data_IF_130861813411
#
_entry.id   IF_130861813411
#
_cell.length_a   1.000
_cell.length_b   1.000
_cell.length_c   1.000
_cell.angle_alpha   90.00
_cell.angle_beta   90.00
_cell.angle_gamma   90.00
#
_symmetry.space_group_name_H-M   'P 1'
#
loop_
_entity.id
_entity.type
_entity.pdbx_description
1 polymer ?
#
# COMPACT_ATOMS: atom_id res chain seq x y z
N UNK A 1 8.88 -10.97 -17.28
CA UNK A 1 9.87 -10.66 -16.08
C UNK A 1 10.14 -11.66 -14.83
N UNK A 2 11.48 -12.00 -15.10
CA UNK A 2 11.76 -13.18 -14.37
C UNK A 2 11.70 -13.20 -12.56
N UNK A 3 11.33 -14.23 -11.93
CA UNK A 3 10.98 -14.14 -10.19
C UNK A 3 12.26 -13.58 -9.84
N UNK A 4 12.19 -12.67 -8.56
CA UNK A 4 13.24 -12.31 -8.46
C UNK A 4 13.81 -13.48 -7.46
N UNK A 5 15.31 -13.17 -7.14
CA UNK A 5 15.80 -13.95 -6.08
C UNK A 5 15.61 -13.86 -4.92
N UNK A 6 15.67 -14.43 -4.08
CA UNK A 6 15.87 -13.88 -2.38
C UNK A 6 16.92 -13.33 -1.79
N UNK A 7 16.86 -12.88 -0.76
CA UNK A 7 18.13 -12.37 -0.40
C UNK A 7 19.21 -13.14 0.33
N UNK A 8 20.68 -13.18 -0.21
CA UNK A 8 21.37 -14.28 0.24
C UNK A 8 22.07 -13.60 1.50
N UNK A 9 21.06 -13.79 2.92
CA UNK A 9 21.43 -13.86 4.05
C UNK A 9 22.19 -15.01 5.38
N UNK A 10 23.58 -14.19 4.98
CA UNK A 10 24.47 -15.12 5.97
C UNK A 10 24.20 -15.53 7.43
N UNK A 11 24.39 -16.87 7.72
CA UNK A 11 24.71 -17.16 9.27
C UNK A 11 25.35 -16.18 9.92
N UNK A 12 26.29 -15.67 9.78
CA UNK A 12 26.92 -14.78 10.01
C UNK A 12 26.69 -13.31 10.12
N UNK A 13 25.46 -12.55 9.53
CA UNK A 13 24.55 -12.11 9.07
C UNK A 13 23.87 -11.56 10.39
N UNK A 14 22.86 -13.30 10.49
CA UNK A 14 22.11 -13.62 11.83
C UNK A 14 23.10 -13.62 13.08
N UNK A 15 23.74 -14.05 13.07
CA UNK A 15 24.43 -13.78 14.66
C UNK A 15 24.58 -12.86 15.03
N UNK A 16 25.81 -11.79 14.04
CA UNK A 16 25.73 -9.90 13.96
C UNK A 16 24.18 -9.84 14.61
N UNK A 17 23.14 -9.60 13.85
CA UNK A 17 21.86 -9.47 14.72
C UNK A 17 21.41 -9.73 16.09
N UNK A 18 21.97 -11.16 16.02
CA UNK A 18 21.67 -11.48 17.70
C UNK A 18 22.80 -11.05 18.73
N UNK A 19 23.87 -10.74 18.53
CA UNK A 19 24.74 -10.21 19.40
C UNK A 19 24.47 -8.95 19.34
N UNK A 20 24.36 -7.84 18.59
CA UNK A 20 23.63 -6.45 18.66
C UNK A 20 22.59 -5.92 18.84
N UNK A 21 21.71 -6.83 18.78
CA UNK A 21 19.87 -6.70 18.84
C UNK A 21 19.60 -5.87 17.64
N UNK A 22 20.29 -5.77 16.67
CA UNK A 22 20.14 -4.94 15.27
C UNK A 22 19.29 -5.67 13.82
N UNK A 23 18.11 -6.32 14.09
CA UNK A 23 17.56 -6.83 13.15
C UNK A 23 17.01 -5.91 11.69
N UNK A 24 17.56 -4.42 11.88
CA UNK A 24 17.21 -3.76 10.80
C UNK A 24 18.15 -4.25 9.39
N UNK A 25 19.44 -4.48 9.45
CA UNK A 25 19.66 -4.84 7.85
C UNK A 25 19.33 -6.23 7.20
N UNK A 26 19.03 -6.92 7.73
CA UNK A 26 18.00 -7.98 7.78
C UNK A 26 16.88 -8.34 7.10
N UNK A 27 15.77 -7.15 7.66
CA UNK A 27 14.62 -7.37 7.72
C UNK A 27 14.63 -6.17 6.84
N UNK A 28 15.17 -5.52 6.16
CA UNK A 28 15.38 -4.40 5.33
C UNK A 28 15.89 -5.35 3.95
N UNK A 29 16.62 -5.95 3.65
CA UNK A 29 16.72 -7.17 2.54
C UNK A 29 15.66 -7.48 2.34
N UNK A 30 14.49 -8.07 3.37
CA UNK A 30 14.10 -8.86 2.86
C UNK A 30 12.43 -7.78 2.89
N UNK A 31 12.58 -6.67 2.82
CA UNK A 31 11.55 -5.35 2.80
C UNK A 31 11.84 -5.32 0.88
N UNK A 32 12.79 -5.06 0.68
CA UNK A 32 13.55 -4.81 -0.63
C UNK A 32 12.62 -6.11 -1.53
N UNK A 33 12.46 -7.42 -1.01
CA UNK A 33 12.37 -8.51 -1.41
C UNK A 33 11.38 -8.72 -2.08
N UNK A 34 10.54 -8.19 -1.16
CA UNK A 34 8.91 -7.73 -1.53
C UNK A 34 8.54 -7.38 -1.89
N UNK A 35 9.15 -5.69 -2.20
CA UNK A 35 9.03 -5.07 -3.24
C UNK A 35 8.70 -5.29 -4.68
N UNK A 36 9.96 -6.12 -4.70
CA UNK A 36 10.09 -7.14 -6.22
C UNK A 36 9.20 -7.69 -6.42
N UNK A 37 8.52 -8.61 -5.20
CA UNK A 37 7.67 -9.67 -5.33
C UNK A 37 6.74 -9.21 -5.47
N UNK A 38 6.33 -8.07 -4.91
CA UNK A 38 4.58 -7.71 -5.29
C UNK A 38 4.79 -6.84 -6.52
N UNK A 39 6.03 -6.02 -7.49
CA UNK A 39 6.21 -5.66 -8.89
C UNK A 39 5.87 -6.82 -9.83
N UNK A 40 6.90 -8.14 -9.60
CA UNK A 40 6.46 -9.43 -10.28
C UNK A 40 5.06 -9.81 -10.46
N UNK A 41 4.25 -9.63 -9.26
CA UNK A 41 2.63 -10.35 -9.39
C UNK A 41 1.61 -9.07 -10.07
N UNK A 42 2.29 -8.16 -9.85
CA UNK A 42 1.41 -6.98 -11.01
C UNK A 42 1.65 -7.02 -12.00
N UNK A 43 2.37 -7.63 -12.50
CA UNK A 43 2.55 -8.12 -14.08
C UNK A 43 2.13 -9.40 -14.99
N UNK A 44 1.07 -9.73 -14.07
CA UNK A 44 0.28 -11.09 -14.40
C UNK A 44 -0.55 -10.27 -15.35
N UNK A 45 -0.66 -11.07 -16.57
CA UNK A 45 -1.75 -10.27 -17.76
C UNK A 45 -3.03 -11.09 -17.99
N UNK A 46 -4.07 -11.30 -18.47
CA UNK A 46 -5.07 -11.48 -18.48
C UNK A 46 -5.65 -12.76 -19.82
N UNK A 47 -4.07 -12.66 -20.61
CA UNK A 47 -3.79 -13.72 -21.91
C UNK A 47 -3.80 -15.52 -21.20
N UNK A 48 -3.34 -15.27 -20.06
CA UNK A 48 -2.57 -16.82 -19.38
C UNK A 48 -4.14 -17.58 -19.23
N UNK A 49 -4.03 -18.62 -19.54
CA UNK A 49 -5.31 -19.72 -19.26
C UNK A 49 -5.59 -20.12 -17.55
N UNK A 50 -4.27 -19.77 -17.03
CA UNK A 50 -4.57 -20.21 -15.58
C UNK A 50 -5.22 -19.16 -14.63
N UNK A 51 -5.55 -17.89 -15.83
CA UNK A 51 -6.15 -16.74 -14.96
C UNK A 51 -7.81 -16.98 -14.98
N UNK A 52 -8.86 -16.39 -14.44
CA UNK A 52 -9.87 -16.21 -14.52
C UNK A 52 -10.34 -15.14 -15.12
N UNK A 53 -11.65 -15.40 -16.01
CA UNK A 53 -12.33 -13.96 -16.73
C UNK A 53 -12.67 -12.95 -15.38
N UNK A 54 -11.87 -11.98 -15.73
CA UNK A 54 -12.22 -10.69 -15.35
C UNK A 54 -12.47 -9.55 -16.02
N UNK A 55 -12.87 -8.48 -15.27
CA UNK A 55 -13.30 -7.19 -16.22
C UNK A 55 -11.61 -6.50 -16.54
N UNK A 56 -11.56 -5.82 -17.73
CA UNK A 56 -10.38 -5.51 -18.37
C UNK A 56 -10.05 -4.41 -16.69
N UNK A 57 -10.93 -3.51 -16.12
CA UNK A 57 -10.50 -2.57 -15.56
C UNK A 57 -10.60 -2.62 -14.09
N UNK A 58 -11.68 -3.79 -13.62
CA UNK A 58 -10.81 -4.56 -12.28
C UNK A 58 -9.79 -4.88 -12.33
N UNK A 59 -8.63 -6.11 -13.28
CA UNK A 59 -7.80 -6.46 -13.15
C UNK A 59 -7.01 -5.56 -13.35
N UNK A 60 -7.36 -4.31 -13.92
CA UNK A 60 -6.87 -3.06 -14.00
C UNK A 60 -6.20 -2.09 -12.39
N UNK A 61 -7.67 -1.89 -11.73
CA UNK A 61 -7.55 -1.61 -10.52
C UNK A 61 -6.45 -2.64 -9.69
N UNK A 62 -6.75 -3.62 -9.28
CA UNK A 62 -5.97 -5.00 -9.12
C UNK A 62 -4.53 -4.98 -8.79
N UNK A 63 -4.06 -4.97 -10.41
CA UNK A 63 -2.61 -4.48 -10.41
C UNK A 63 -2.03 -2.98 -10.37
N UNK A 64 -3.19 -2.21 -10.24
CA UNK A 64 -2.52 -0.78 -10.34
C UNK A 64 -2.31 -1.13 -8.68
N UNK A 65 -3.31 -1.18 -7.97
CA UNK A 65 -2.82 -1.25 -6.34
C UNK A 65 -1.60 -1.82 -5.82
N UNK A 66 -1.72 -3.02 -6.56
CA UNK A 66 -0.41 -3.85 -6.10
C UNK A 66 0.98 -3.42 -6.48
N UNK A 67 1.04 -2.74 -7.65
CA UNK A 67 2.30 -2.04 -8.14
C UNK A 67 2.51 -0.39 -7.38
N UNK A 68 0.92 0.27 -7.15
CA UNK A 68 1.62 1.04 -6.01
C UNK A 68 2.17 1.00 -4.49
N UNK A 69 1.25 -0.64 -4.04
CA UNK A 69 2.38 -0.73 -3.28
C UNK A 69 3.68 -1.17 -3.20
N UNK A 70 4.44 -1.79 -4.86
CA UNK A 70 6.04 -1.85 -4.04
C UNK A 70 6.17 -0.68 -5.11
N UNK A 71 5.77 0.40 -5.55
CA UNK A 71 6.47 1.64 -6.25
C UNK A 71 6.86 2.12 -4.27
N UNK A 72 5.33 2.34 -3.53
CA UNK A 72 5.76 2.88 -2.53
C UNK A 72 7.34 2.09 -1.65
N UNK A 73 7.04 0.93 -1.94
CA UNK A 73 7.99 -0.11 -1.15
C UNK A 73 9.51 0.80 -1.70
N UNK A 74 9.58 0.48 -3.00
CA UNK A 74 10.99 0.79 -3.67
C UNK A 74 11.43 2.26 -3.55
N UNK A 75 10.24 3.43 -3.15
CA UNK A 75 9.93 4.72 -2.22
C UNK A 75 10.92 4.84 -1.20
N UNK A 76 10.73 3.75 -0.56
CA UNK A 76 10.97 3.84 0.93
C UNK A 76 12.32 3.14 0.92
N UNK A 77 12.45 1.82 0.07
CA UNK A 77 13.91 1.66 0.02
C UNK A 77 15.09 2.74 -0.49
N UNK A 78 14.53 3.51 -1.18
CA UNK A 78 15.19 4.66 -1.26
C UNK A 78 15.54 5.54 -0.38
N UNK A 79 14.30 6.16 0.57
CA UNK A 79 14.50 6.65 1.57
C UNK A 79 15.03 5.99 3.00
N UNK A 80 15.28 5.08 3.23
CA UNK A 80 15.79 4.11 4.13
C UNK A 80 17.61 4.28 4.01
N UNK A 81 17.98 4.92 3.06
CA UNK A 81 19.45 5.50 3.00
C UNK A 81 20.10 5.88 4.33
N UNK A 82 20.76 5.02 4.94
CA UNK A 82 21.39 5.11 6.33
C UNK A 82 20.38 5.11 7.39
N UNK A 83 19.53 4.51 6.59
CA UNK A 83 18.17 4.69 8.23
C UNK A 83 17.29 5.60 8.58
N UNK A 84 17.65 7.13 8.24
CA UNK A 84 17.55 8.14 8.95
C UNK A 84 16.10 9.14 8.91
N UNK A 85 15.16 8.21 7.97
CA UNK A 85 13.92 9.26 7.03
C UNK A 85 12.91 7.99 7.90
N UNK A 86 12.72 7.91 8.87
CA UNK A 86 12.22 6.46 9.37
C UNK A 86 10.68 7.54 10.01
N UNK A 87 10.11 8.69 9.77
CA UNK A 87 9.27 9.68 9.84
C UNK A 87 8.75 9.53 8.32
N UNK A 88 9.33 9.92 7.57
CA UNK A 88 8.88 9.86 6.27
C UNK A 88 8.79 8.99 5.79
N UNK A 89 9.27 7.28 6.17
CA UNK A 89 9.06 6.00 5.77
C UNK A 89 7.62 5.54 6.70
N UNK A 90 7.53 6.04 7.28
CA UNK A 90 6.04 5.82 8.17
C UNK A 90 5.25 6.58 7.64
N UNK A 91 5.02 7.47 6.59
CA UNK A 91 4.10 8.33 6.18
C UNK A 91 3.64 7.27 4.85
N UNK A 92 4.73 7.07 4.02
CA UNK A 92 4.58 6.34 3.23
C UNK A 92 4.11 4.27 3.15
N UNK A 93 4.62 4.01 4.54
CA UNK A 93 4.14 2.98 5.20
C UNK A 93 2.77 2.72 5.26
N UNK A 94 1.65 4.00 6.14
CA UNK A 94 0.66 4.07 6.19
C UNK A 94 -0.29 4.05 4.43
N UNK A 95 0.54 4.52 3.35
CA UNK A 95 -0.02 4.16 2.08
C UNK A 95 0.04 3.32 1.54
N UNK A 96 0.81 2.33 1.54
CA UNK A 96 1.09 0.69 1.33
C UNK A 96 0.55 0.13 1.92
N UNK A 97 -0.30 0.24 3.46
CA UNK A 97 -0.96 -0.49 4.23
C UNK A 97 -2.74 -0.13 3.37
N UNK A 98 -2.81 1.18 3.33
CA UNK A 98 -4.44 1.27 2.76
C UNK A 98 -4.46 0.40 1.35
N UNK A 99 -3.06 0.53 0.58
CA UNK A 99 -3.40 -0.01 -1.05
C UNK A 99 -3.37 -1.69 -0.32
N UNK A 100 -2.86 -2.21 -0.14
CA UNK A 100 -3.08 -3.80 0.15
C UNK A 100 -4.55 -4.07 0.89
N UNK A 101 -5.01 -3.13 2.10
CA UNK A 101 -6.21 -3.50 1.97
C UNK A 101 -6.93 -3.49 1.44
N UNK A 102 -7.18 -2.55 0.49
CA UNK A 102 -8.47 -1.91 -0.15
C UNK A 102 -7.93 -3.30 -1.77
N UNK A 103 -6.51 -3.83 -1.53
CA UNK A 103 -7.04 -4.73 -2.60
C UNK A 103 -7.21 -6.33 -2.27
N UNK A 104 -6.85 -6.45 -1.38
CA UNK A 104 -7.44 -7.61 -0.43
C UNK A 104 -8.90 -7.64 0.23
N UNK A 105 -9.39 -6.63 0.39
CA UNK A 105 -11.02 -6.43 0.18
C UNK A 105 -11.63 -6.70 -1.26
N UNK A 106 -10.83 -6.07 -2.19
CA UNK A 106 -11.75 -6.33 -3.05
C UNK A 106 -11.63 -7.85 -4.10
N UNK A 107 -10.71 -7.86 -3.70
CA UNK A 107 -10.47 -9.53 -3.57
C UNK A 107 -11.28 -10.86 -3.49
N UNK A 108 -11.49 -10.68 -1.79
CA UNK A 108 -12.32 -10.77 -0.85
C UNK A 108 -14.08 -10.78 -1.28
N UNK A 109 -13.92 -9.74 -1.78
CA UNK A 109 -15.69 -9.09 -1.74
C UNK A 109 -15.93 -9.79 -3.73
N UNK A 110 -14.81 -9.16 -4.26
CA UNK A 110 -15.13 -9.81 -5.97
C UNK A 110 -16.10 -9.62 -6.43
N UNK A 111 -17.35 -8.35 -6.51
CA UNK A 111 -18.59 -8.01 -7.02
C UNK A 111 -17.71 -6.65 -7.73
N UNK A 112 -18.91 -6.40 -9.04
CA UNK A 112 -18.59 -5.36 -9.90
C UNK A 112 -18.77 -3.80 -9.08
N UNK A 113 -19.72 -4.27 -7.87
CA UNK A 113 -20.33 -3.25 -7.00
C UNK A 113 -19.06 -2.33 -6.22
N UNK A 114 -18.44 -3.69 -5.74
CA UNK A 114 -17.51 -2.93 -5.15
C UNK A 114 -16.12 -2.47 -5.49
N UNK A 115 -15.81 -2.88 -6.87
CA UNK A 115 -15.39 -2.02 -8.01
C UNK A 115 -15.63 -0.99 -8.58
N UNK A 116 -16.48 -0.63 -8.58
CA UNK A 116 -17.21 0.49 -9.27
C UNK A 116 -16.67 1.46 -8.27
N UNK A 117 -17.20 1.30 -6.70
CA UNK A 117 -17.41 2.10 -6.05
C UNK A 117 -16.09 2.66 -5.41
N UNK A 118 -14.52 2.24 -5.90
CA UNK A 118 -13.51 2.08 -5.33
C UNK A 118 -13.18 4.03 -6.46
N UNK A 119 -13.36 3.25 -8.03
CA UNK A 119 -13.58 4.24 -9.12
C UNK A 119 -14.35 5.10 -9.14
N UNK A 120 -15.47 4.76 -8.97
CA UNK A 120 -16.60 6.37 -8.58
C UNK A 120 -15.69 6.93 -7.70
N UNK A 121 -15.49 6.49 -6.43
CA UNK A 121 -15.33 7.54 -5.71
C UNK A 121 -14.01 8.20 -5.61
N UNK A 122 -12.81 7.57 -6.33
CA UNK A 122 -11.71 8.51 -6.82
C UNK A 122 -11.75 9.23 -7.81
N UNK A 123 -13.06 9.13 -9.16
CA UNK A 123 -13.92 10.32 -9.84
C UNK A 123 -14.63 11.54 -9.19
N UNK A 124 -14.84 11.22 -8.05
CA UNK A 124 -15.91 12.14 -7.59
C UNK A 124 -15.25 13.58 -7.64
N UNK A 125 -14.44 13.45 -7.24
CA UNK A 125 -13.55 14.89 -7.59
C UNK A 125 -13.38 15.15 -8.19
N UNK A 126 -12.70 14.95 -9.14
CA UNK A 126 -12.51 15.06 -10.81
C UNK A 126 -14.26 15.80 -11.76
N UNK A 127 -15.26 14.99 -11.44
CA UNK A 127 -16.53 15.64 -12.00
C UNK A 127 -16.80 16.49 -11.32
N UNK A 128 -16.62 16.76 -9.73
CA UNK A 128 -16.81 17.99 -8.66
C UNK A 128 -15.84 19.53 -9.77
N UNK A 129 -14.37 19.22 -9.85
CA UNK A 129 -13.67 19.95 -11.05
C UNK A 129 -13.57 20.70 -12.21
N UNK A 130 -14.32 19.29 -12.76
CA UNK A 130 -14.66 19.64 -13.78
C UNK A 130 -16.05 20.82 -14.20
N UNK A 131 -16.75 20.81 -13.28
CA UNK A 131 -17.77 21.49 -12.93
C UNK A 131 -17.48 22.80 -12.42
N UNK A 132 -16.85 23.32 -11.67
CA UNK A 132 -15.87 24.39 -11.13
C UNK A 132 -15.35 24.65 -12.41
N UNK A 133 -14.54 24.12 -13.59
CA UNK A 133 -13.96 24.83 -14.51
C UNK A 133 -15.12 25.17 -16.01
N UNK A 134 -15.88 24.53 -15.99
CA UNK A 134 -17.24 24.70 -16.97
C UNK A 134 -17.77 26.06 -16.54
N UNK A 135 -17.89 25.86 -14.75
CA UNK A 135 -18.91 27.50 -14.43
C UNK A 135 -17.81 29.00 -15.07
N UNK A 136 -16.65 28.41 -14.40
CA UNK A 136 -15.62 29.63 -14.89
C UNK A 136 -15.60 30.46 -16.11
N UNK A 137 -15.36 29.12 -17.14
CA UNK A 137 -15.44 29.36 -18.95
C UNK A 137 -16.91 30.15 -19.07
N UNK A 138 -17.45 29.51 -18.33
CA UNK A 138 -19.31 30.57 -18.50
C UNK A 138 -19.28 31.69 -18.12
N UNK A 139 -18.91 31.89 -17.03
CA UNK A 139 -18.45 33.65 -16.64
C UNK A 139 -18.03 34.45 -17.47
N UNK A 140 -16.68 33.93 -18.06
CA UNK A 140 -16.00 34.67 -18.98
C UNK A 140 -16.39 34.76 -20.75
N UNK A 141 -17.85 34.65 -20.87
CA UNK A 141 -18.73 34.33 -21.96
C UNK A 141 -18.00 33.37 -22.78
N UNK A 142 -17.41 31.61 -22.18
CA UNK A 142 -17.28 30.97 -23.22
C UNK A 142 -15.40 31.40 -23.28
N UNK A 143 -14.69 31.93 -23.09
CA UNK A 143 -12.98 32.43 -23.46
C UNK A 143 -13.03 31.34 -22.07
N UNK A 144 -12.73 30.29 -22.91
CA UNK A 144 -11.51 29.08 -22.53
C UNK A 144 -9.92 29.27 -22.26
N UNK A 145 -9.39 29.09 -21.45
CA UNK A 145 -7.77 28.87 -21.38
C UNK A 145 -7.09 27.83 -21.74
N UNK A 146 -6.25 27.78 -22.25
CA UNK A 146 -5.31 26.83 -22.16
C UNK A 146 -4.87 25.57 -21.39
N UNK A 147 -5.34 25.98 -20.59
CA UNK A 147 -4.94 25.30 -19.33
C UNK A 147 -6.18 24.37 -18.84
N UNK A 148 -7.69 25.40 -18.60
CA UNK A 148 -8.67 24.93 -18.42
C UNK A 148 -8.91 23.70 -19.98
N UNK A 149 -8.90 23.58 -20.94
CA UNK A 149 -8.73 22.94 -22.02
C UNK A 149 -7.95 21.26 -21.38
N UNK A 150 -6.77 21.94 -21.38
CA UNK A 150 -5.84 20.52 -21.02
C UNK A 150 -5.92 19.58 -19.38
N UNK A 151 -7.04 20.62 -18.44
CA UNK A 151 -7.47 19.72 -17.56
C UNK A 151 -8.63 19.53 -17.66
N UNK A 152 -9.82 19.81 -18.46
CA UNK A 152 -10.91 19.21 -19.12
C UNK A 152 -10.67 17.60 -19.63
N UNK A 153 -9.78 17.90 -20.50
CA UNK A 153 -9.08 16.75 -21.64
C UNK A 153 -8.38 15.52 -20.66
N UNK A 154 -7.87 16.33 -19.43
CA UNK A 154 -7.28 14.96 -18.71
C UNK A 154 -8.66 14.35 -17.98
N UNK A 155 -9.59 15.04 -17.25
CA UNK A 155 -10.44 14.58 -16.40
C UNK A 155 -11.65 13.52 -17.54
N UNK A 156 -11.98 14.06 -18.40
CA UNK A 156 -12.44 13.21 -19.72
C UNK A 156 -11.41 11.78 -19.76
N UNK A 157 -10.39 12.22 -19.92
CA UNK A 157 -9.54 10.72 -20.47
C UNK A 157 -9.65 9.81 -19.57
N UNK A 158 -10.25 10.46 -18.19
CA UNK A 158 -9.78 9.23 -16.39
C UNK A 158 -11.73 9.14 -16.71
N UNK A 159 -12.25 9.43 -17.16
CA UNK A 159 -13.87 8.81 -16.95
C UNK A 159 -14.00 8.33 -18.09
N UNK A 160 -13.46 8.22 -19.23
CA UNK A 160 -13.97 6.82 -20.47
C UNK A 160 -13.05 5.93 -19.86
N UNK A 161 -11.98 6.26 -19.50
CA UNK A 161 -11.10 4.68 -19.21
C UNK A 161 -11.88 4.00 -18.17
N UNK A 162 -12.33 5.08 -17.20
CA UNK A 162 -13.32 4.21 -16.22
C UNK A 162 -14.55 3.30 -16.45
N UNK A 163 -15.13 3.34 -17.85
CA UNK A 163 -16.26 2.49 -18.27
C UNK A 163 -17.39 2.99 -17.50
N UNK A 164 -17.28 4.07 -16.36
CA UNK A 164 -18.40 4.34 -15.45
C UNK A 164 -18.66 5.99 -16.24
N UNK A 165 -19.88 6.18 -16.37
CA UNK A 165 -21.22 7.10 -16.99
C UNK A 165 -20.66 8.48 -15.41
N UNK A 166 -20.57 9.29 -15.56
CA UNK A 166 -20.41 10.36 -15.05
C UNK A 166 -21.84 11.04 -13.64
N UNK A 167 -23.14 10.10 -14.29
CA UNK A 167 -24.11 10.41 -13.59
C UNK A 167 -24.04 9.32 -12.40
N UNK A 168 -23.41 8.22 -12.75
CA UNK A 168 -23.34 6.68 -12.10
C UNK A 168 -21.83 7.16 -11.27
N UNK A 169 -20.71 7.57 -11.65
CA UNK A 169 -20.11 8.26 -10.58
C UNK A 169 -20.48 9.26 -9.32
N UNK A 170 -21.28 9.92 -9.66
CA UNK A 170 -21.72 11.17 -8.97
C UNK A 170 -22.98 10.14 -8.04
N UNK A 171 -23.47 9.61 -8.78
CA UNK A 171 -24.32 8.42 -7.59
C UNK A 171 -24.18 7.75 -7.21
N UNK A 172 -22.83 7.21 -6.87
CA UNK A 172 -22.28 5.44 -6.19
C UNK A 172 -21.98 6.04 -5.17
N UNK A 173 -22.44 4.81 -4.04
CA UNK A 173 -22.27 5.12 -2.95
C UNK A 173 -20.77 4.92 -2.72
N UNK A 174 -20.14 5.85 -1.56
CA UNK A 174 -19.10 5.31 -0.74
C UNK A 174 -18.64 4.01 -0.70
N UNK A 175 -17.51 3.74 -1.17
CA UNK A 175 -16.72 2.73 -0.66
C UNK A 175 -16.60 2.73 1.15
N UNK A 176 -16.77 1.69 1.52
CA UNK A 176 -16.77 1.44 3.38
C UNK A 176 -14.89 1.75 3.60
N UNK A 177 -15.12 2.60 4.99
CA UNK A 177 -13.98 2.71 5.57
C UNK A 177 -13.24 1.61 5.70
N UNK A 178 -11.67 2.20 5.92
CA UNK A 178 -11.04 0.99 6.10
C UNK A 178 -10.77 -0.15 7.27
N UNK A 179 -11.50 0.30 8.38
CA UNK A 179 -11.94 -0.52 9.83
C UNK A 179 -12.92 -1.35 9.02
N UNK A 180 -13.67 -1.12 8.40
CA UNK A 180 -15.06 -2.09 8.02
C UNK A 180 -13.99 -3.17 6.73
N UNK A 181 -13.41 -2.67 5.91
CA UNK A 181 -12.67 -3.34 4.99
C UNK A 181 -12.03 -4.45 5.95
N UNK A 182 -11.26 -4.05 6.79
CA UNK A 182 -10.68 -4.94 7.78
C UNK A 182 -10.89 -6.26 8.22
N UNK A 183 -12.15 -5.60 8.62
CA UNK A 183 -13.04 -6.51 9.59
C UNK A 183 -13.92 -7.33 8.60
N UNK A 184 -14.09 -6.80 7.20
CA UNK A 184 -14.88 -7.64 6.33
C UNK A 184 -13.32 -9.02 6.09
N UNK A 185 -12.21 -8.88 5.66
CA UNK A 185 -10.73 -9.45 5.50
C UNK A 185 -10.72 -10.50 6.79
N UNK A 186 -11.26 -10.34 7.44
CA UNK A 186 -11.02 -11.00 8.73
C UNK A 186 -9.71 -10.79 9.72
N UNK A 187 -9.18 -9.22 9.96
CA UNK A 187 -7.89 -8.84 10.75
C UNK A 187 -8.82 -8.44 11.67
N UNK A 188 -7.98 -8.49 13.14
CA UNK A 188 -8.32 -8.11 13.85
C UNK A 188 -8.29 -6.20 13.91
N UNK A 189 -9.10 -6.01 14.72
CA UNK A 189 -9.18 -4.30 15.10
C UNK A 189 -7.79 -4.23 15.73
N UNK A 190 -7.07 -4.51 16.05
CA UNK A 190 -5.40 -3.90 16.85
C UNK A 190 -4.72 -3.74 15.12
N UNK A 191 -5.14 -4.12 14.08
CA UNK A 191 -4.58 -4.04 12.21
C UNK A 191 -4.75 -2.81 12.03
N UNK A 192 -6.14 -2.88 12.47
CA UNK A 192 -6.51 -1.18 11.97
C UNK A 192 -6.25 0.07 13.25
N UNK A 193 -5.41 -0.26 14.32
CA UNK A 193 -5.28 1.03 15.40
C UNK A 193 -3.67 0.89 14.78
N UNK A 194 -2.97 -0.26 14.58
CA UNK A 194 -1.74 0.02 14.72
C UNK A 194 -1.31 0.48 12.51
N UNK A 195 -2.11 0.09 12.01
CA UNK A 195 -1.83 0.52 10.27
C UNK A 195 -2.31 1.26 10.08
N UNK A 196 -3.51 1.44 10.43
CA UNK A 196 -4.32 2.84 10.13
C UNK A 196 -4.18 4.02 11.38
N UNK A 197 -4.31 3.90 12.36
CA UNK A 197 -4.63 5.04 13.31
C UNK A 197 -3.70 5.50 14.29
N UNK A 198 -2.56 4.81 14.44
CA UNK A 198 -0.91 5.07 14.73
C UNK A 198 -0.39 5.71 13.49
N UNK A 199 -0.46 4.77 12.04
CA UNK A 199 0.32 5.32 10.85
C UNK A 199 -0.36 7.01 10.44
N UNK A 200 -1.54 7.46 10.63
CA UNK A 200 -2.43 8.52 10.38
C UNK A 200 -1.83 9.53 11.27
N UNK A 201 -1.08 9.64 12.35
CA UNK A 201 -0.43 10.37 12.96
C UNK A 201 0.65 10.85 12.85
N UNK A 202 1.10 10.20 11.58
CA UNK A 202 2.53 10.69 10.45
C UNK A 202 2.04 11.62 9.66
N UNK A 203 1.44 11.07 8.95
CA UNK A 203 0.90 11.59 8.01
C UNK A 203 -0.28 13.01 8.22
N UNK A 204 -0.70 13.41 9.21
CA UNK A 204 -1.44 14.68 9.53
C UNK A 204 -0.64 15.39 10.54
N UNK A 205 1.21 15.08 11.06
CA UNK A 205 1.22 15.73 11.72
C UNK A 205 0.97 16.18 13.33
N UNK A 206 0.25 15.26 14.30
CA UNK A 206 -0.39 15.15 15.24
C UNK A 206 0.49 15.08 15.86
N UNK A 207 -0.44 15.45 17.50
CA UNK A 207 0.62 16.17 18.25
C UNK A 207 1.75 14.82 18.90
N UNK A 208 1.28 13.20 19.01
CA UNK A 208 2.23 12.56 18.87
C UNK A 208 3.47 12.31 18.02
N UNK A 209 3.06 12.44 16.92
CA UNK A 209 4.14 12.70 15.44
C UNK A 209 5.26 13.68 15.73
N UNK A 210 4.54 14.90 16.50
CA UNK A 210 5.36 16.12 16.55
C UNK A 210 6.27 15.73 17.57
N UNK A 211 5.50 15.01 18.21
CA UNK A 211 6.76 14.51 19.90
C UNK A 211 7.61 13.93 19.31
N UNK A 212 7.31 13.42 18.83
CA UNK A 212 8.40 11.53 18.37
C UNK A 212 9.07 12.23 17.41
N UNK A 213 9.39 13.02 16.75
CA UNK A 213 9.85 12.69 14.86
C UNK A 213 10.29 14.40 14.82
N UNK A 214 9.69 15.65 15.52
CA UNK A 214 10.15 16.72 14.72
C UNK A 214 10.59 17.54 15.71
N UNK A 215 10.13 17.35 17.90
CA UNK A 215 10.93 17.72 18.74
C UNK A 215 11.16 17.06 19.38
N UNK A 216 12.32 18.43 20.40
CA UNK A 216 13.11 17.29 21.28
C UNK A 216 13.16 18.44 21.99
N UNK A 217 13.60 17.66 23.85
CA UNK A 217 13.42 18.69 24.77
C UNK A 217 14.79 18.33 25.31
N UNK A 218 15.46 19.77 25.69
CA UNK A 218 17.01 19.78 26.12
C UNK A 218 16.65 20.73 27.73
N UNK A 219 16.86 20.44 28.30
CA UNK A 219 17.16 21.52 29.85
C UNK A 219 15.88 21.92 30.11
N UNK A 220 14.80 21.60 29.66
CA UNK A 220 13.30 22.06 29.33
C UNK A 220 12.30 22.85 28.66
N UNK A 221 13.63 23.42 27.21
CA UNK A 221 13.46 24.03 26.52
C UNK A 221 12.89 22.85 25.25
N UNK A 222 12.02 23.17 24.60
CA UNK A 222 11.19 22.38 23.32
C UNK A 222 11.88 23.07 21.64
N UNK A 223 12.72 22.17 21.37
CA UNK A 223 13.45 22.53 19.87
C UNK A 223 12.96 21.66 18.86
N UNK A 224 13.14 21.88 17.97
CA UNK A 224 12.93 21.52 16.82
C UNK A 224 14.02 20.38 16.86
N UNK A 225 13.84 19.19 16.12
CA UNK A 225 14.51 18.10 16.12
C UNK A 225 15.19 17.90 14.40
N UNK A 226 16.46 17.70 14.25
CA UNK A 226 17.32 17.09 13.18
C UNK A 226 16.48 16.47 12.65
N UNK A 227 16.94 16.26 10.94
CA UNK A 227 17.04 15.10 10.04
C UNK A 227 17.67 13.21 10.26
N UNK A 228 17.56 13.37 12.05
CA UNK A 228 18.09 11.76 12.38
C UNK A 228 17.44 11.08 12.80
N UNK A 229 15.76 10.46 12.15
CA UNK A 229 14.79 9.96 12.95
C UNK A 229 15.28 8.47 12.27
N UNK A 230 15.99 7.78 12.86
CA UNK A 230 15.93 6.01 13.02
C UNK A 230 14.32 5.62 12.26
N UNK A 231 14.60 4.88 10.98
CA UNK A 231 13.24 3.70 11.27
C UNK A 231 13.19 3.04 11.64
N UNK A 232 12.27 2.17 12.39
CA UNK A 232 11.80 1.66 13.56
C UNK A 232 11.79 -0.06 12.68
N UNK A 233 12.61 -0.93 13.27
CA UNK A 233 12.43 -2.11 12.41
C UNK A 233 11.30 -2.93 12.20
N UNK A 234 10.32 -2.67 12.69
CA UNK A 234 8.86 -2.90 12.90
C UNK A 234 8.47 -2.75 11.30
N UNK A 235 8.54 -1.64 10.59
CA UNK A 235 8.05 -1.11 9.60
C UNK A 235 9.04 -2.42 8.53
N UNK A 236 10.06 -2.67 8.44
CA UNK A 236 10.67 -3.58 7.82
C UNK A 236 10.28 -4.92 8.20
N UNK A 237 9.27 -5.32 9.02
CA UNK A 237 8.37 -6.67 9.11
C UNK A 237 7.38 -6.10 8.84
N UNK A 238 6.31 -5.22 9.73
CA UNK A 238 5.16 -5.34 9.69
C UNK A 238 4.39 -5.46 7.81
N UNK A 239 4.57 -4.13 7.07
CA UNK A 239 4.31 -4.05 5.86
C UNK A 239 5.24 -4.66 4.94
N UNK A 240 6.15 -5.75 5.01
CA UNK A 240 6.20 -6.59 4.12
C UNK A 240 5.08 -7.99 4.13
N UNK A 241 5.00 -8.28 5.41
CA UNK A 241 3.69 -9.14 5.76
C UNK A 241 2.21 -8.76 5.29
N UNK A 242 2.28 -7.75 5.47
CA UNK A 242 0.70 -6.92 4.78
C UNK A 242 0.40 -7.19 3.33
N UNK A 243 1.82 -6.79 2.60
CA UNK A 243 1.69 -7.10 1.36
C UNK A 243 1.71 -7.84 1.02
N UNK A 244 2.36 -9.48 1.15
CA UNK A 244 2.30 -10.89 1.38
C UNK A 244 0.66 -10.81 0.85
N UNK A 245 0.16 -10.58 2.13
CA UNK A 245 -1.30 -10.85 2.36
C UNK A 245 -1.89 -10.65 1.11
N UNK A 246 -1.64 -9.38 0.69
CA UNK A 246 -2.18 -8.60 -0.34
C UNK A 246 -2.20 -9.51 -1.40
N UNK A 247 -1.19 -10.09 -1.58
CA UNK A 247 -0.59 -10.50 -2.80
C UNK A 247 -1.26 -12.48 -3.08
N UNK A 248 -1.50 -12.90 -1.87
CA UNK A 248 -1.78 -13.65 -1.68
C UNK A 248 -3.24 -14.03 -1.96
N UNK A 249 -4.19 -12.82 -1.49
CA UNK A 249 -5.53 -12.70 -1.64
C UNK A 249 -5.53 -12.14 -3.14
N UNK A 250 -4.62 -11.16 -3.96
CA UNK A 250 -4.72 -11.45 -5.28
C UNK A 250 -4.54 -12.60 -5.90
N UNK A 251 -3.69 -13.62 -6.15
CA UNK A 251 -3.49 -15.06 -6.57
C UNK A 251 -4.70 -15.48 -5.90
N UNK A 252 -5.69 -15.84 -5.05
CA UNK A 252 -6.14 -16.79 -5.03
C UNK A 252 -7.64 -16.36 -5.66
N UNK A 253 -7.54 -14.73 -5.69
CA UNK A 253 -8.78 -14.25 -6.67
C UNK A 253 -8.75 -14.16 -8.07
N UNK A 254 -7.41 -14.22 -8.53
CA UNK A 254 -7.29 -14.04 -10.32
C UNK A 254 -7.09 -15.61 -10.96
N UNK A 255 -6.65 -16.69 -9.93
CA UNK A 255 -6.30 -17.78 -10.74
C UNK A 255 -7.54 -18.26 -10.91
N UNK A 256 -8.31 -19.61 -11.50
CA UNK A 256 -8.82 -20.00 -11.89
C UNK A 256 -9.32 -21.55 -11.25
N UNK A 257 -7.74 -22.29 -11.12
CA UNK A 257 -7.59 -23.84 -10.45
C UNK A 257 -6.65 -23.14 -9.23
N UNK A 258 -7.66 -23.81 -8.09
CA UNK A 258 -6.92 -23.48 -6.62
C UNK A 258 -5.11 -24.39 -6.47
N UNK A 259 -5.12 -25.28 -7.66
CA UNK A 259 -4.10 -25.91 -7.10
C UNK A 259 -3.07 -24.76 -7.79
N UNK A 260 -3.24 -24.39 -9.14
CA UNK A 260 -2.51 -23.36 -9.17
C UNK A 260 -2.04 -22.18 -8.65
N UNK A 261 -3.02 -21.40 -7.89
CA UNK A 261 -3.32 -20.74 -6.92
C UNK A 261 -2.21 -21.27 -5.97
N UNK A 262 -2.51 -22.01 -5.11
CA UNK A 262 -1.63 -23.05 -4.41
C UNK A 262 -0.36 -23.07 -4.85
N UNK A 263 -0.08 -23.40 -5.86
CA UNK A 263 1.48 -23.09 -6.19
C UNK A 263 2.06 -21.97 -6.43
N UNK A 264 1.47 -20.92 -6.71
CA UNK A 264 2.29 -19.83 -6.59
C UNK A 264 2.16 -19.15 -4.95
N UNK A 265 0.94 -19.54 -4.39
CA UNK A 265 0.83 -19.10 -2.82
C UNK A 265 2.25 -19.83 -2.16
N UNK A 266 3.22 -21.00 -2.73
CA UNK A 266 4.06 -21.50 -2.05
C UNK A 266 4.79 -20.20 -1.58
N UNK A 267 5.94 -19.98 -2.64
CA UNK A 267 6.95 -19.19 -2.76
C UNK A 267 6.31 -17.83 -1.41
N UNK A 268 5.09 -17.02 -1.49
CA UNK A 268 4.56 -16.30 -0.59
C UNK A 268 4.78 -16.65 0.64
N UNK A 269 3.73 -17.55 0.97
CA UNK A 269 4.36 -18.36 2.65
C UNK A 269 5.25 -18.97 3.16
N UNK A 270 6.54 -19.10 1.77
CA UNK A 270 8.00 -18.89 2.71
C UNK A 270 8.32 -18.17 2.69
N UNK A 271 8.20 -17.09 2.18
CA UNK A 271 8.78 -15.67 2.55
C UNK A 271 8.29 -15.16 3.71
N UNK A 272 6.39 -15.27 3.95
CA UNK A 272 6.05 -14.74 5.23
C UNK A 272 6.49 -15.45 6.22
N UNK A 273 6.71 -16.45 6.51
CA UNK A 273 7.69 -17.74 7.54
C UNK A 273 8.97 -17.15 7.71
N UNK A 274 9.67 -17.05 6.43
CA UNK A 274 11.20 -16.28 6.80
C UNK A 274 11.23 -15.30 7.63
N UNK A 275 9.89 -13.84 7.43
CA UNK A 275 10.18 -12.43 7.54
C UNK A 275 9.38 -13.36 9.76
N UNK A 276 8.37 -14.04 9.48
CA UNK A 276 8.16 -14.09 10.87
C UNK A 276 9.27 -14.52 11.83
N UNK A 277 9.62 -15.71 11.43
CA UNK A 277 10.53 -16.39 12.24
C UNK A 277 11.83 -15.56 12.56
N UNK A 278 12.02 -14.52 12.12
CA UNK A 278 13.22 -13.21 12.20
C UNK A 278 12.54 -12.29 13.18
N UNK A 279 11.23 -12.04 13.15
CA UNK A 279 10.85 -11.28 13.28
C UNK A 279 10.30 -11.54 15.26
N UNK A 280 10.49 -13.13 14.92
CA UNK A 280 9.52 -13.04 16.63
C UNK A 280 11.01 -13.22 17.19
N UNK A 281 12.59 -13.00 16.77
CA UNK A 281 14.02 -12.98 17.31
C UNK A 281 13.78 -11.36 17.86
N UNK A 282 13.33 -10.75 17.10
CA UNK A 282 13.39 -9.17 17.74
C UNK A 282 12.22 -9.15 18.85
N UNK A 283 11.13 -9.37 18.63
CA UNK A 283 9.74 -9.15 19.71
C UNK A 283 10.69 -10.08 21.23
N UNK A 284 10.81 -11.23 20.77
CA UNK A 284 11.05 -12.03 22.29
C UNK A 284 9.73 -13.08 22.27
N UNK A 285 10.16 -13.95 23.04
CA UNK A 285 9.45 -15.24 22.87
C UNK A 285 7.96 -14.76 23.86
N UNK A 286 7.58 -13.59 24.41
CA UNK A 286 6.69 -13.08 25.53
C UNK A 286 5.60 -12.40 24.96
N UNK A 287 5.50 -12.40 23.22
CA UNK A 287 4.93 -11.87 22.61
C UNK A 287 4.16 -12.60 21.57
N UNK A 288 3.30 -13.63 21.56
CA UNK A 288 2.72 -14.04 20.60
C UNK A 288 1.81 -13.02 19.52
N UNK A 289 2.56 -12.85 18.42
CA UNK A 289 2.15 -11.77 17.59
C UNK A 289 0.63 -12.41 17.01
N UNK A 290 -0.28 -11.50 17.13
CA UNK A 290 -1.69 -11.78 16.31
C UNK A 290 -1.75 -11.83 14.50
#
# INVERSE_FOLDING_TARGET
>A
MEIPLPPEISKTDLNKCRETGDYCPVLFEWYKYVSQIANFYASIQLDSLAIKKISKIHHSVLIGLLNRCARLMFSNVALSHEGLFGETTSIIDRSIFESAIKLSWLCHKGDEDSFNRLIAEGLKTEVQFKKKIVSNIALRKGKQMAIEKRMLNSIENYIQKSEISEEKIVSSKKIPDLASMIEVIGHDRLAYIVGQKIGSHHVHGTWVSLWFHYLEEEDGIIHPRGHDVQTHVNQYAYIPLIVLDAIKAYINYVFIDEDDAKGMSILIDAISKEIQDIYQEVVGSDNEIV
#
